data_IF_265814008764
#
_entry.id   IF_265814008764
#
_cell.length_a   1.000
_cell.length_b   1.000
_cell.length_c   1.000
_cell.angle_alpha   90.00
_cell.angle_beta   90.00
_cell.angle_gamma   90.00
#
_symmetry.space_group_name_H-M   'P 1'
#
loop_
_entity.id
_entity.type
_entity.pdbx_description
1 polymer ?
#
# COMPACT_ATOMS: atom_id res chain seq x y z
N UNK A 1 11.42 21.30 0.89
CA UNK A 1 11.84 20.41 1.63
C UNK A 1 10.42 19.47 1.96
N UNK A 2 10.81 18.11 1.41
CA UNK A 2 9.49 17.05 1.38
C UNK A 2 9.92 16.88 3.02
N UNK A 3 8.47 17.40 3.89
CA UNK A 3 8.33 16.61 5.33
C UNK A 3 7.90 15.10 4.94
N UNK A 4 9.37 14.27 5.10
CA UNK A 4 8.71 12.97 5.05
C UNK A 4 8.16 12.88 6.16
N UNK A 5 7.39 11.53 6.21
CA UNK A 5 6.05 11.10 7.81
C UNK A 5 7.28 10.66 8.32
N UNK A 6 6.72 11.32 10.03
CA UNK A 6 7.98 10.71 11.00
C UNK A 6 7.92 9.06 10.99
N UNK A 7 6.72 8.24 10.74
CA UNK A 7 6.95 7.23 10.83
C UNK A 7 5.97 6.29 9.90
N UNK A 8 6.23 5.88 9.09
CA UNK A 8 5.78 4.61 7.84
C UNK A 8 6.18 3.04 8.13
N UNK A 9 5.39 2.73 7.97
CA UNK A 9 5.42 0.96 7.85
C UNK A 9 6.12 0.53 6.90
N UNK A 10 7.15 -0.64 6.71
CA UNK A 10 7.78 -1.54 5.90
C UNK A 10 7.51 -2.45 5.46
N UNK A 11 7.44 -2.99 4.12
CA UNK A 11 6.91 -3.89 3.75
C UNK A 11 8.09 -4.65 2.95
N UNK A 12 8.12 -6.11 3.55
CA UNK A 12 8.68 -6.76 2.39
C UNK A 12 7.93 -8.01 1.75
N UNK A 13 8.13 -8.12 0.24
CA UNK A 13 7.27 -9.25 -0.80
C UNK A 13 8.14 -9.88 -1.00
N UNK A 14 8.25 -11.00 -0.98
CA UNK A 14 8.47 -12.21 -1.53
C UNK A 14 7.77 -12.36 -2.74
N UNK A 15 8.04 -13.14 -3.87
CA UNK A 15 7.72 -13.71 -5.09
C UNK A 15 8.34 -15.21 -5.31
N UNK A 16 7.27 -15.77 -5.26
CA UNK A 16 8.00 -17.33 -5.56
C UNK A 16 6.84 -18.09 -6.95
N UNK A 17 7.32 -18.78 -7.70
CA UNK A 17 6.65 -19.54 -8.36
C UNK A 17 7.14 -20.93 -8.09
N UNK A 18 5.31 -21.89 -8.21
CA UNK A 18 5.23 -22.97 -8.21
C UNK A 18 4.31 -23.53 -9.34
N UNK A 19 4.78 -24.85 -9.18
CA UNK A 19 3.46 -25.65 -10.00
C UNK A 19 2.52 -26.20 -10.07
N UNK A 20 2.03 -26.12 -8.82
CA UNK A 20 0.89 -26.38 -8.01
C UNK A 20 0.12 -25.15 -7.13
N UNK A 21 -0.65 -24.25 -7.35
CA UNK A 21 -1.32 -23.19 -6.45
C UNK A 21 -1.25 -23.96 -4.79
N UNK A 22 -0.81 -23.50 -4.16
CA UNK A 22 -1.22 -23.86 -2.21
C UNK A 22 -2.81 -23.29 -2.21
N UNK A 23 -3.53 -22.43 -2.65
CA UNK A 23 -4.92 -22.55 -2.69
C UNK A 23 -5.55 -22.55 -4.12
N UNK A 24 -6.81 -23.15 -3.68
CA UNK A 24 -7.70 -23.36 -4.82
C UNK A 24 -8.93 -22.26 -4.97
N UNK A 25 -8.91 -21.21 -4.46
CA UNK A 25 -9.45 -19.74 -4.62
C UNK A 25 -8.52 -18.75 -4.80
N UNK A 26 -8.91 -17.61 -5.24
CA UNK A 26 -8.39 -16.08 -5.48
C UNK A 26 -8.95 -15.36 -3.92
N UNK A 27 -8.42 -16.09 -2.55
CA UNK A 27 -8.09 -15.24 -1.74
C UNK A 27 -7.29 -14.70 -1.10
N UNK A 28 -7.18 -13.56 -0.05
CA UNK A 28 -6.05 -13.48 0.78
C UNK A 28 -6.38 -14.17 2.12
N UNK A 29 -4.73 -15.04 2.40
CA UNK A 29 -4.57 -15.59 3.65
C UNK A 29 -3.69 -14.53 4.75
N UNK A 30 -4.91 -14.13 5.42
CA UNK A 30 -4.00 -13.27 6.86
C UNK A 30 -3.84 -14.55 8.00
N UNK A 31 -2.24 -13.94 8.18
CA UNK A 31 -1.87 -14.38 9.65
C UNK A 31 -2.66 -14.12 10.81
N UNK A 32 -3.46 -15.25 12.04
CA UNK A 32 -3.89 -14.47 12.92
C UNK A 32 -3.01 -14.33 13.66
N UNK A 33 -1.43 -14.60 13.92
CA UNK A 33 -0.81 -15.04 15.07
C UNK A 33 -0.59 -13.65 15.57
N UNK A 34 -0.24 -13.66 17.06
CA UNK A 34 -0.18 -12.53 17.75
C UNK A 34 1.13 -11.67 17.79
N UNK A 35 1.95 -11.54 16.24
CA UNK A 35 2.94 -10.90 15.65
C UNK A 35 4.55 -11.45 16.02
N UNK A 36 4.38 -13.10 16.18
CA UNK A 36 5.49 -13.49 16.71
C UNK A 36 6.11 -14.06 15.56
N UNK A 37 5.19 -14.35 14.62
CA UNK A 37 5.81 -15.01 13.24
C UNK A 37 6.25 -13.69 12.14
N UNK A 38 6.56 -13.96 11.01
CA UNK A 38 7.43 -12.87 9.92
C UNK A 38 5.98 -12.55 8.63
N UNK A 39 5.52 -14.09 8.61
CA UNK A 39 4.96 -13.72 7.47
C UNK A 39 3.17 -13.50 8.14
N UNK A 40 2.47 -11.81 7.12
CA UNK A 40 1.67 -11.49 7.83
C UNK A 40 0.73 -11.86 6.93
N UNK A 41 0.66 -12.46 5.41
CA UNK A 41 -0.25 -12.73 4.63
C UNK A 41 -0.02 -13.20 3.69
N UNK A 42 -0.43 -14.41 2.47
CA UNK A 42 -0.07 -14.72 1.51
C UNK A 42 -1.42 -14.70 0.16
N UNK A 43 -1.44 -14.54 -0.51
CA UNK A 43 -1.82 -14.21 -1.70
C UNK A 43 -1.40 -14.93 -3.27
N UNK A 44 -2.19 -15.39 -3.69
CA UNK A 44 -1.90 -16.03 -5.26
C UNK A 44 -2.31 -15.44 -6.31
N UNK A 45 -1.61 -14.42 -6.89
CA UNK A 45 -2.00 -13.48 -8.22
C UNK A 45 -2.75 -14.52 -8.80
N UNK A 46 -2.49 -15.24 -9.70
CA UNK A 46 -2.55 -16.01 -10.46
C UNK A 46 -4.07 -17.04 -10.51
N UNK A 47 -4.57 -16.89 -9.06
CA UNK A 47 -5.88 -17.43 -8.84
C UNK A 47 -6.24 -16.45 -9.67
N UNK A 48 -5.95 -15.41 -9.34
CA UNK A 48 -7.43 -14.30 -9.94
C UNK A 48 -7.28 -14.05 -11.32
N UNK A 49 -5.90 -13.75 -12.14
CA UNK A 49 -5.68 -13.44 -13.48
C UNK A 49 -4.99 -14.15 -13.88
N UNK A 50 -4.86 -16.08 -14.73
CA UNK A 50 -3.88 -16.63 -15.09
C UNK A 50 -2.38 -15.77 -15.99
N UNK A 51 -3.02 -14.65 -16.37
CA UNK A 51 -1.65 -13.74 -16.84
C UNK A 51 -0.61 -13.33 -15.82
N UNK A 52 -1.08 -13.51 -14.76
CA UNK A 52 0.70 -13.39 -13.71
C UNK A 52 1.12 -14.37 -13.54
N UNK A 53 1.28 -15.77 -14.43
CA UNK A 53 1.80 -16.84 -14.64
C UNK A 53 2.19 -17.14 -15.51
N UNK A 54 3.30 -17.72 -16.04
CA UNK A 54 3.45 -18.15 -17.11
C UNK A 54 2.44 -19.78 -17.49
N UNK A 55 1.99 -20.03 -18.15
CA UNK A 55 1.25 -21.32 -18.54
C UNK A 55 1.90 -22.73 -17.48
N UNK A 56 1.24 -23.55 -16.73
CA UNK A 56 1.71 -24.37 -15.88
C UNK A 56 2.39 -24.07 -14.66
N UNK A 57 2.13 -22.58 -14.23
CA UNK A 57 3.05 -22.16 -13.07
C UNK A 57 2.08 -21.18 -12.32
N UNK A 58 2.36 -21.00 -11.70
CA UNK A 58 1.33 -19.81 -10.34
C UNK A 58 2.45 -19.40 -9.65
N UNK A 59 1.86 -17.67 -9.31
CA UNK A 59 2.54 -16.72 -8.44
C UNK A 59 1.97 -16.90 -7.33
N UNK A 60 3.26 -17.01 -6.45
CA UNK A 60 2.44 -16.85 -5.08
C UNK A 60 3.34 -15.51 -4.37
N UNK A 61 2.43 -14.53 -3.84
CA UNK A 61 2.89 -13.42 -3.18
C UNK A 61 2.80 -13.48 -1.40
N UNK A 62 4.11 -13.33 -0.84
CA UNK A 62 3.98 -13.75 0.84
C UNK A 62 4.69 -12.31 1.12
N UNK A 63 3.78 -11.57 2.09
CA UNK A 63 4.16 -10.32 2.74
C UNK A 63 4.51 -9.89 3.90
N UNK A 64 5.35 -9.49 4.07
CA UNK A 64 5.47 -9.19 5.78
C UNK A 64 5.95 -7.96 6.15
N UNK A 65 5.21 -7.56 6.80
CA UNK A 65 5.10 -6.09 7.41
C UNK A 65 5.41 -5.96 8.76
N UNK A 66 6.69 -6.71 9.27
CA UNK A 66 7.15 -6.70 10.52
C UNK A 66 8.22 -5.94 10.10
N UNK A 67 8.75 -5.04 10.95
CA UNK A 67 10.96 -4.54 10.21
C UNK A 67 11.25 -5.86 10.87
N UNK A 68 12.64 -6.04 10.33
CA UNK A 68 13.66 -6.83 10.24
C UNK A 68 15.19 -6.46 10.09
N UNK A 69 15.79 -6.87 10.21
CA UNK A 69 17.28 -6.77 9.81
C UNK A 69 18.16 -8.40 9.28
N UNK A 70 16.92 -9.10 8.50
CA UNK A 70 17.36 -10.03 7.89
C UNK A 70 17.55 -9.76 6.51
N UNK A 71 18.95 -10.40 5.69
CA UNK A 71 18.75 -10.64 4.29
C UNK A 71 18.31 -11.16 3.65
N UNK A 72 18.06 -11.12 2.24
CA UNK A 72 16.92 -12.12 1.31
C UNK A 72 17.04 -13.41 1.80
N UNK A 73 17.92 -13.97 1.90
CA UNK A 73 18.31 -15.57 1.82
C UNK A 73 17.78 -16.15 3.44
N UNK A 74 17.97 -15.26 4.45
CA UNK A 74 17.47 -15.81 5.95
C UNK A 74 15.77 -15.61 5.57
N UNK A 75 15.19 -14.27 5.53
CA UNK A 75 13.95 -13.74 5.39
C UNK A 75 13.37 -15.15 4.15
N UNK A 76 13.81 -15.24 2.87
CA UNK A 76 13.18 -16.41 2.39
C UNK A 76 12.81 -17.63 3.56
N UNK A 77 14.28 -18.05 3.35
CA UNK A 77 14.32 -19.32 4.83
C UNK A 77 13.28 -19.50 5.81
N UNK A 78 13.24 -18.19 6.33
CA UNK A 78 12.26 -18.03 7.46
C UNK A 78 10.94 -17.92 7.25
N UNK A 79 10.47 -17.28 5.98
CA UNK A 79 8.93 -17.71 5.57
C UNK A 79 8.75 -18.74 5.23
N UNK A 80 9.20 -19.70 4.04
CA UNK A 80 8.94 -20.63 3.90
C UNK A 80 8.51 -22.17 5.22
N UNK A 81 10.03 -21.80 6.02
CA UNK A 81 9.78 -22.30 7.34
C UNK A 81 8.12 -22.23 7.80
N UNK A 82 7.88 -21.10 7.98
CA UNK A 82 6.73 -20.84 8.45
C UNK A 82 5.46 -20.86 7.48
N UNK A 83 5.72 -20.65 6.19
CA UNK A 83 4.50 -21.15 5.30
C UNK A 83 4.51 -22.82 5.19
N UNK A 84 5.41 -23.94 5.45
CA UNK A 84 5.57 -25.16 5.65
C UNK A 84 4.32 -25.71 6.80
N UNK A 85 3.98 -24.68 7.98
CA UNK A 85 3.22 -25.08 8.94
C UNK A 85 1.62 -24.74 8.09
N UNK A 86 1.82 -23.85 7.37
CA UNK A 86 0.42 -23.88 6.56
C UNK A 86 0.19 -24.33 5.67
N UNK A 87 1.03 -25.03 4.74
CA UNK A 87 1.02 -25.91 3.19
C UNK A 87 1.41 -26.87 3.48
N UNK A 88 1.92 -26.99 4.46
CA UNK A 88 3.09 -28.38 4.25
C UNK A 88 4.52 -28.34 3.47
N UNK A 89 5.16 -29.46 3.73
CA UNK A 89 6.69 -29.44 2.69
C UNK A 89 7.02 -28.99 1.24
N UNK A 90 5.71 -29.11 0.75
CA UNK A 90 5.51 -28.62 -0.84
C UNK A 90 6.28 -27.33 -0.93
N UNK A 91 5.96 -26.24 0.17
CA UNK A 91 6.43 -24.67 -0.19
C UNK A 91 8.22 -24.91 0.01
N UNK A 92 8.74 -25.61 0.08
CA UNK A 92 10.12 -25.67 0.18
C UNK A 92 10.64 -26.13 -1.67
N UNK A 93 9.65 -26.49 -2.22
CA UNK A 93 9.71 -26.56 -3.87
C UNK A 93 9.53 -25.27 -4.26
N UNK A 94 8.81 -24.51 -3.81
CA UNK A 94 9.03 -23.26 -4.62
C UNK A 94 10.28 -22.53 -4.91
N UNK A 95 9.76 -21.87 -6.30
CA UNK A 95 11.01 -21.19 -6.76
C UNK A 95 11.33 -20.33 -6.31
N UNK A 96 11.91 -19.24 -5.26
CA UNK A 96 12.30 -17.76 -5.13
C UNK A 96 12.67 -17.41 -6.21
N UNK A 97 11.73 -15.85 -6.53
CA UNK A 97 11.50 -15.14 -7.74
C UNK A 97 12.28 -13.75 -7.39
N UNK A 98 11.78 -13.06 -6.38
CA UNK A 98 11.99 -11.52 -6.34
C UNK A 98 11.71 -11.26 -4.61
N UNK A 99 12.50 -10.58 -4.06
CA UNK A 99 12.12 -10.05 -2.64
C UNK A 99 11.91 -8.54 -3.08
N UNK A 100 10.98 -7.70 -2.76
CA UNK A 100 11.31 -6.16 -3.01
C UNK A 100 10.93 -5.85 -1.28
N UNK A 101 11.89 -4.56 -1.01
CA UNK A 101 11.47 -4.04 0.15
C UNK A 101 11.11 -2.33 0.04
N UNK A 102 9.69 -2.23 0.81
CA UNK A 102 9.16 -1.11 0.19
C UNK A 102 9.59 -0.32 1.82
N UNK A 103 10.21 0.38 1.74
CA UNK A 103 10.72 1.21 2.90
C UNK A 103 9.78 2.09 3.43
N UNK A 104 8.95 2.41 2.45
CA UNK A 104 8.26 3.61 2.97
C UNK A 104 6.51 3.17 2.34
N UNK A 105 6.00 1.98 2.54
CA UNK A 105 4.86 1.34 2.22
C UNK A 105 3.63 2.08 2.61
N UNK A 106 3.43 2.24 3.78
CA UNK A 106 2.24 3.22 4.33
C UNK A 106 2.70 4.28 5.24
N UNK A 107 2.32 5.49 5.52
CA UNK A 107 2.44 6.12 6.40
C UNK A 107 2.12 5.55 7.55
N UNK A 108 2.23 5.72 8.64
CA UNK A 108 2.00 5.47 10.44
C UNK A 108 1.04 6.64 10.66
N UNK A 109 -0.33 6.69 10.62
CA UNK A 109 -0.57 7.65 11.78
C UNK A 109 -1.46 6.93 12.94
N UNK A 110 -1.05 7.44 14.00
CA UNK A 110 -2.15 7.09 14.95
C UNK A 110 -3.22 7.25 14.55
N UNK A 111 -4.40 6.63 15.71
CA UNK A 111 -5.73 7.08 14.98
C UNK A 111 -5.73 9.12 15.20
N UNK A 112 -6.43 9.33 14.04
CA UNK A 112 -6.81 10.93 14.09
C UNK A 112 -8.26 11.37 14.88
N UNK A 113 -8.05 12.16 15.37
CA UNK A 113 -9.59 12.69 16.54
C UNK A 113 -10.04 13.24 14.89
N UNK A 114 -9.14 13.84 14.08
CA UNK A 114 -9.90 14.56 13.03
C UNK A 114 -9.51 13.95 11.69
N UNK A 115 -9.89 13.40 10.55
CA UNK A 115 -9.62 13.03 9.45
C UNK A 115 -9.61 14.05 8.47
N UNK A 116 -8.49 14.36 7.77
CA UNK A 116 -8.75 15.92 6.36
C UNK A 116 -7.85 14.94 5.81
N UNK A 117 -9.00 15.14 4.49
CA UNK A 117 -8.68 14.94 3.41
C UNK A 117 -8.07 16.08 2.12
N UNK A 118 -7.78 16.85 2.39
CA UNK A 118 -7.26 17.94 1.98
C UNK A 118 -6.45 18.89 2.80
N UNK A 119 -5.20 19.40 2.29
CA UNK A 119 -4.63 20.27 3.42
C UNK A 119 -3.88 21.21 2.43
N UNK A 120 -4.55 22.68 2.64
CA UNK A 120 -4.42 23.76 1.83
C UNK A 120 -2.48 24.20 2.43
N UNK A 121 -1.25 24.16 1.84
CA UNK A 121 0.07 24.55 1.82
C UNK A 121 0.27 25.69 1.93
N UNK A 122 0.32 26.68 0.30
CA UNK A 122 -0.15 27.75 0.02
C UNK A 122 -1.06 28.35 -0.65
N UNK A 123 -0.86 29.45 -0.88
CA UNK A 123 -2.09 30.59 -1.73
C UNK A 123 -2.80 29.73 -2.97
N UNK A 124 -1.91 28.52 -3.57
CA UNK A 124 -1.96 27.82 -4.60
C UNK A 124 -1.87 26.82 -4.56
N UNK A 125 -1.62 26.15 -3.73
CA UNK A 125 -0.65 24.84 -3.41
C UNK A 125 -1.50 23.77 -2.14
N UNK A 126 -2.04 23.32 -2.93
CA UNK A 126 -2.88 21.91 -1.83
C UNK A 126 -2.02 20.74 -1.76
N UNK A 127 -1.93 19.97 -1.09
CA UNK A 127 -1.77 18.43 -0.62
C UNK A 127 -3.45 17.58 -0.89
N UNK A 128 -3.29 16.66 -1.15
CA UNK A 128 -4.19 15.37 -1.29
C UNK A 128 -3.35 14.04 -1.45
N UNK A 129 -4.06 13.11 -0.70
CA UNK A 129 -3.45 11.67 -0.78
C UNK A 129 -4.07 11.04 0.34
N UNK A 130 -3.50 9.66 0.55
CA UNK A 130 -4.40 8.94 1.63
C UNK A 130 -3.39 9.15 2.81
N UNK A 131 -2.03 9.74 2.67
CA UNK A 131 -1.08 10.48 4.09
C UNK A 131 -2.03 11.59 4.64
N UNK A 132 -2.88 12.20 4.25
CA UNK A 132 -3.46 13.36 5.04
C UNK A 132 -4.68 12.72 6.28
N UNK A 133 -4.97 11.06 5.79
CA UNK A 133 -6.04 10.12 6.60
C UNK A 133 -5.69 9.17 6.50
N UNK A 134 -6.46 8.29 6.49
CA UNK A 134 -6.38 6.75 6.57
C UNK A 134 -5.86 5.99 5.59
N UNK A 135 -4.59 5.70 5.94
CA UNK A 135 -3.98 5.08 4.12
C UNK A 135 -4.72 4.07 3.44
N UNK A 136 -5.14 3.77 2.82
CA UNK A 136 -6.34 3.42 1.60
C UNK A 136 -6.65 4.12 0.46
N UNK A 137 -6.61 2.85 -0.55
CA UNK A 137 -7.25 3.61 -1.58
C UNK A 137 -8.39 4.35 -1.89
N UNK A 138 -9.78 4.20 -1.30
CA UNK A 138 -10.79 5.41 -0.74
C UNK A 138 -10.25 6.67 -0.32
N UNK A 139 -9.38 6.73 0.90
CA UNK A 139 -9.02 7.75 0.86
C UNK A 139 -8.16 8.47 0.19
N UNK A 140 -6.86 8.23 -0.58
CA UNK A 140 -6.65 8.52 -1.58
C UNK A 140 -7.45 9.31 -2.69
N UNK A 141 -8.38 8.47 -3.20
CA UNK A 141 -9.50 8.82 -4.21
C UNK A 141 -10.56 9.86 -3.50
N UNK A 142 -10.76 10.03 -2.34
CA UNK A 142 -11.60 10.99 -1.36
C UNK A 142 -10.75 11.97 -1.34
N UNK A 143 -9.45 12.08 -0.98
CA UNK A 143 -8.99 13.35 -0.82
C UNK A 143 -9.15 14.08 -2.34
N UNK A 144 -8.14 13.37 -3.47
CA UNK A 144 -8.29 13.87 -4.61
C UNK A 144 -9.56 14.25 -4.96
N UNK A 145 -10.66 13.91 -4.59
CA UNK A 145 -12.17 14.47 -5.17
C UNK A 145 -12.54 16.08 -4.15
N UNK A 146 -12.00 15.70 -3.17
CA UNK A 146 -12.47 16.87 -2.49
C UNK A 146 -11.19 17.70 -2.50
N UNK A 147 -10.19 17.47 -2.28
CA UNK A 147 -8.95 18.68 -3.11
C UNK A 147 -9.89 19.49 -4.26
N UNK A 148 -9.68 19.43 -5.18
CA UNK A 148 -10.26 19.94 -6.68
C UNK A 148 -11.60 20.35 -6.00
N UNK A 149 -13.08 19.79 -5.35
CA UNK A 149 -14.02 20.77 -4.87
C UNK A 149 -13.23 21.75 -4.26
N UNK A 150 -12.75 21.81 -4.04
CA UNK A 150 -12.07 23.03 -2.76
C UNK A 150 -11.60 24.19 -3.71
N UNK A 151 -10.83 23.87 -4.71
CA UNK A 151 -10.15 24.95 -5.48
C UNK A 151 -10.65 24.76 -6.39
N UNK A 152 -11.82 24.60 -7.09
CA UNK A 152 -12.82 24.66 -7.58
C UNK A 152 -14.12 26.41 -7.01
N UNK A 153 -13.97 25.61 -5.71
CA UNK A 153 -15.06 27.08 -5.03
C UNK A 153 -14.37 28.37 -4.83
N UNK A 154 -12.99 27.86 -4.53
CA UNK A 154 -11.87 29.40 -4.38
C UNK A 154 -11.71 30.11 -5.94
N UNK A 155 -11.58 29.52 -7.39
CA UNK A 155 -11.53 29.93 -8.07
C UNK A 155 -12.78 30.37 -8.21
N UNK A 156 -13.96 29.82 -8.35
CA UNK A 156 -15.45 30.75 -8.57
C UNK A 156 -15.29 31.99 -7.70
N UNK A 157 -14.98 32.03 -6.36
CA UNK A 157 -15.31 32.88 -5.22
C UNK A 157 -14.01 34.01 -5.88
N UNK A 158 -12.82 34.00 -6.30
CA UNK A 158 -11.75 34.66 -6.81
C UNK A 158 -12.06 35.61 -8.42
N UNK A 159 -12.88 34.70 -9.05
CA UNK A 159 -13.62 35.53 -10.48
C UNK A 159 -14.57 36.41 -10.19
N UNK A 160 -15.29 36.23 -8.55
CA UNK A 160 -16.49 37.06 -8.54
C UNK A 160 -16.20 38.24 -7.95
N UNK A 161 -14.37 38.70 -8.11
CA UNK A 161 -14.70 40.04 -7.18
C UNK A 161 -14.24 40.66 -9.00
N UNK A 162 -15.34 41.20 -9.31
CA UNK A 162 -14.74 41.87 -10.65
C UNK A 162 -13.95 43.52 -10.13
N UNK A 163 -13.17 43.59 -10.68
CA UNK A 163 -12.04 45.09 -10.36
C UNK A 163 -12.95 46.23 -10.33
N UNK A 164 -13.40 46.80 -9.54
CA UNK A 164 -14.19 48.46 -9.18
C UNK A 164 -13.18 48.97 -10.38
N UNK A 165 -13.41 49.24 -11.41
CA UNK A 165 -13.71 50.58 -11.96
C UNK A 165 -13.96 51.87 -11.60
N UNK A 166 -12.87 52.51 -10.77
CA UNK A 166 -13.45 53.73 -10.29
C UNK A 166 -13.78 54.75 -11.48
N UNK A 167 -14.81 55.28 -11.52
CA UNK A 167 -15.61 56.19 -12.55
C UNK A 167 -14.73 57.21 -11.94
N UNK A 168 -13.86 57.72 -12.96
CA UNK A 168 -12.60 58.98 -13.02
C UNK A 168 -13.62 60.05 -13.62
N UNK A 169 -14.51 61.22 -12.76
CA UNK A 169 -15.19 61.72 -13.69
C UNK A 169 -13.73 63.33 -13.64
#
# INVERSE_FOLDING_TARGET
>A
EKAMPAECSHVSTLYFSTDKAPLSKPVVILNGDNGTTLVNHVFVPSLLHPEYAPSGKHLVAVNVVKEHDLDDEELEVKCLTELSEWFGLKVMDWQHLKTYHIKYAMPFKPILDEVTFTKKISQSVYACGDSLSVGSMESALRSGRESAEVIAKEFVKGNSKKPDFAESN
#
